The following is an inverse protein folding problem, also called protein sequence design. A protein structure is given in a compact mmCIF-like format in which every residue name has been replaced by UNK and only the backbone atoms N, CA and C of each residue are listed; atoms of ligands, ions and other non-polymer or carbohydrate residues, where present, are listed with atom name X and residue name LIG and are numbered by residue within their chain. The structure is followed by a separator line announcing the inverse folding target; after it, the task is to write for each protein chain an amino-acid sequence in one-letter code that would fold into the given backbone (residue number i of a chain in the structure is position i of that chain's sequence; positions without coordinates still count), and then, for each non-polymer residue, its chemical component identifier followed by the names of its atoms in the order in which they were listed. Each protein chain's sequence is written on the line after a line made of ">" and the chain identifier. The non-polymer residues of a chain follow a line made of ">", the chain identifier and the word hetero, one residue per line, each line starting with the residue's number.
data_IF_312307738443
#
_entry.id   IF_312307738443
#
_cell.length_a   1.000
_cell.length_b   1.000
_cell.length_c   1.000
_cell.angle_alpha   90.00
_cell.angle_beta   90.00
_cell.angle_gamma   90.00
#
_symmetry.space_group_name_H-M   'P 1'
#
loop_
_entity.id
_entity.type
_entity.pdbx_description
1 polymer ?
#
# COMPACT_ATOMS: atom_id res chain seq x y z
N UNK A 1 -66.32 -16.76 1.15
CA UNK A 1 -66.84 -16.28 0.87
C UNK A 1 -66.00 -15.02 0.12
N UNK A 2 -65.75 -15.39 -1.28
CA UNK A 2 -66.11 -14.52 -2.57
C UNK A 2 -65.15 -13.75 -3.34
N UNK A 3 -64.77 -13.98 -4.06
CA UNK A 3 -63.99 -13.62 -4.85
C UNK A 3 -65.19 -13.00 -5.71
N UNK A 4 -65.35 -12.34 -6.79
CA UNK A 4 -64.55 -12.80 -8.56
C UNK A 4 -64.66 -10.62 -8.81
N UNK A 5 -63.85 -10.74 -9.91
CA UNK A 5 -64.29 -10.83 -11.40
C UNK A 5 -63.81 -9.79 -12.28
N UNK A 6 -62.23 -9.90 -13.18
CA UNK A 6 -62.96 -9.42 -14.67
C UNK A 6 -63.13 -8.62 -14.98
N UNK A 7 -62.53 -7.69 -16.43
CA UNK A 7 -61.85 -8.48 -17.08
C UNK A 7 -61.50 -7.04 -17.99
N UNK A 8 -60.61 -7.29 -18.76
CA UNK A 8 -60.04 -6.99 -20.27
C UNK A 8 -60.46 -5.73 -21.12
N UNK A 9 -59.34 -5.14 -22.04
CA UNK A 9 -59.37 -4.51 -23.20
C UNK A 9 -57.68 -4.42 -23.52
N UNK A 10 -57.67 -5.50 -24.36
CA UNK A 10 -56.88 -5.16 -25.72
C UNK A 10 -57.69 -4.81 -27.19
N UNK A 11 -57.13 -4.22 -28.08
CA UNK A 11 -56.44 -4.70 -29.03
C UNK A 11 -56.07 -3.55 -29.83
N UNK A 12 -54.70 -3.54 -30.63
CA UNK A 12 -54.43 -3.90 -31.97
C UNK A 12 -53.77 -2.43 -32.91
N UNK A 13 -53.29 -2.52 -33.27
CA UNK A 13 -52.62 -2.25 -34.81
C UNK A 13 -53.01 -0.75 -34.88
N UNK A 14 -51.53 -0.19 -35.34
CA UNK A 14 -51.46 -0.20 -37.29
C UNK A 14 -50.30 -0.50 -37.61
N UNK A 15 -49.60 -0.68 -38.90
CA UNK A 15 -48.24 -0.74 -39.71
C UNK A 15 -48.59 0.77 -41.03
N UNK A 16 -47.37 1.06 -41.14
CA UNK A 16 -47.19 2.30 -41.89
C UNK A 16 -45.83 2.25 -42.29
N UNK A 17 -45.01 1.50 -42.88
CA UNK A 17 -44.10 1.22 -44.50
C UNK A 17 -43.43 2.57 -44.53
N UNK A 18 -42.40 2.25 -44.93
CA UNK A 18 -41.31 2.74 -45.77
C UNK A 18 -41.53 3.13 -46.83
N UNK A 19 -40.65 3.72 -47.94
CA UNK A 19 -39.96 3.26 -48.91
C UNK A 19 -38.81 4.04 -48.78
N UNK A 20 -38.29 3.20 -49.59
CA UNK A 20 -36.63 3.41 -50.17
C UNK A 20 -36.27 4.08 -51.57
N UNK A 21 -35.47 4.69 -51.77
CA UNK A 21 -34.79 4.65 -53.27
C UNK A 21 -33.45 5.48 -53.52
N UNK A 22 -32.48 5.49 -53.78
CA UNK A 22 -31.47 5.20 -54.67
C UNK A 22 -30.44 6.35 -54.73
N UNK A 23 -29.69 6.23 -55.58
CA UNK A 23 -28.31 5.81 -56.57
C UNK A 23 -27.25 6.20 -56.34
N UNK A 24 -26.33 5.57 -56.80
CA UNK A 24 -25.42 5.70 -56.93
C UNK A 24 -24.89 6.37 -58.21
N UNK A 25 -23.63 6.99 -58.76
CA UNK A 25 -23.31 6.72 -60.16
C UNK A 25 -21.40 6.95 -59.59
N UNK A 26 -21.17 5.58 -60.08
CA UNK A 26 -19.34 4.88 -60.87
C UNK A 26 -18.99 6.07 -61.70
N UNK A 27 -18.09 6.29 -61.93
CA UNK A 27 -16.53 6.27 -62.82
C UNK A 27 -15.65 5.82 -62.76
N UNK A 28 -15.16 5.18 -63.41
CA UNK A 28 -13.49 5.07 -63.30
C UNK A 28 -13.39 5.10 -65.02
N UNK A 29 -12.48 5.33 -65.56
CA UNK A 29 -10.71 5.67 -65.48
C UNK A 29 -9.78 6.46 -66.30
N UNK A 30 -9.08 6.97 -65.78
CA UNK A 30 -7.90 7.46 -67.05
C UNK A 30 -6.97 7.06 -66.47
N UNK A 31 -6.65 6.01 -67.35
CA UNK A 31 -4.87 6.21 -67.67
C UNK A 31 -3.34 6.70 -68.32
N UNK A 32 -2.61 7.31 -68.00
CA UNK A 32 -1.33 7.22 -69.45
C UNK A 32 0.06 6.87 -68.53
N UNK A 33 0.34 6.15 -68.57
CA UNK A 33 1.89 5.77 -70.05
C UNK A 33 3.10 7.34 -69.62
N UNK A 34 3.62 6.86 -69.06
CA UNK A 34 5.08 5.83 -69.82
C UNK A 34 6.32 6.17 -69.14
N UNK A 35 7.40 5.40 -68.90
CA UNK A 35 8.95 5.53 -69.33
C UNK A 35 9.84 6.00 -68.25
N UNK A 36 10.63 5.60 -67.52
CA UNK A 36 12.05 5.59 -66.94
C UNK A 36 12.58 4.26 -66.45
N UNK A 37 13.34 3.71 -67.59
CA UNK A 37 14.35 3.22 -67.13
C UNK A 37 15.14 3.21 -66.15
N UNK A 38 15.61 2.89 -65.24
CA UNK A 38 17.05 3.17 -64.81
C UNK A 38 17.61 1.92 -64.33
N UNK A 39 18.49 1.75 -65.44
CA UNK A 39 19.40 0.05 -65.01
C UNK A 39 20.23 0.07 -62.96
N UNK A 40 19.08 -0.57 -63.19
CA UNK A 40 19.90 -2.15 -61.80
C UNK A 40 21.58 -1.69 -61.83
N UNK A 41 22.11 -1.37 -61.26
CA UNK A 41 23.72 -1.62 -60.91
C UNK A 41 23.67 -2.92 -59.22
N UNK A 42 24.37 -3.83 -60.09
CA UNK A 42 24.96 -4.99 -59.22
C UNK A 42 24.79 -4.89 -57.28
N UNK A 43 24.46 -5.48 -56.44
CA UNK A 43 24.02 -5.44 -55.33
C UNK A 43 25.39 -6.30 -54.87
N UNK A 44 25.88 -5.56 -53.78
CA UNK A 44 27.36 -5.46 -53.26
C UNK A 44 27.02 -6.68 -52.08
N UNK A 45 27.74 -8.12 -51.68
CA UNK A 45 27.12 -8.79 -51.00
C UNK A 45 28.11 -8.08 -49.65
N UNK A 46 28.41 -7.46 -49.11
CA UNK A 46 29.50 -7.53 -47.75
C UNK A 46 28.40 -6.44 -47.08
N UNK A 47 27.35 -5.72 -47.74
CA UNK A 47 26.76 -4.98 -46.32
C UNK A 47 25.56 -6.28 -46.11
N UNK A 48 26.11 -6.09 -44.19
CA UNK A 48 25.23 -6.86 -43.01
C UNK A 48 24.52 -5.66 -43.04
N UNK A 49 23.16 -5.94 -42.71
CA UNK A 49 21.80 -5.46 -42.61
C UNK A 49 22.31 -4.97 -41.08
N UNK A 50 22.48 -3.40 -40.78
CA UNK A 50 22.45 -2.72 -40.02
C UNK A 50 21.56 -3.04 -39.42
N UNK A 51 21.67 -3.44 -37.93
CA UNK A 51 19.94 -3.54 -36.99
C UNK A 51 19.68 -2.03 -36.12
N UNK A 52 19.17 -2.45 -36.57
CA UNK A 52 17.49 -1.11 -36.10
C UNK A 52 18.19 -0.78 -34.56
N UNK A 53 19.32 0.49 -34.36
CA UNK A 53 19.75 1.28 -33.68
C UNK A 53 18.98 1.32 -32.17
N UNK A 54 17.48 1.25 -32.29
CA UNK A 54 16.75 1.26 -31.12
C UNK A 54 17.10 0.39 -30.23
N UNK A 55 17.22 -1.11 -30.81
CA UNK A 55 17.16 -2.27 -29.56
C UNK A 55 17.97 -2.39 -29.07
N UNK A 56 18.96 -1.64 -29.48
CA UNK A 56 20.32 -1.62 -28.18
C UNK A 56 20.23 -0.81 -27.33
N UNK A 57 19.86 0.61 -27.56
CA UNK A 57 19.62 1.60 -26.38
C UNK A 57 18.56 0.62 -25.31
N UNK A 58 17.73 0.40 -25.72
CA UNK A 58 16.60 -0.39 -25.27
C UNK A 58 17.02 -1.58 -24.49
N UNK A 59 17.92 -2.37 -24.47
CA UNK A 59 18.32 -3.39 -23.63
C UNK A 59 19.25 -3.06 -22.89
N UNK A 60 20.27 -2.10 -22.80
CA UNK A 60 20.68 -1.05 -22.03
C UNK A 60 19.86 -0.35 -20.99
N UNK A 61 19.33 0.43 -21.30
CA UNK A 61 18.23 0.93 -20.49
C UNK A 61 17.33 -0.39 -19.54
N UNK A 62 17.11 -1.43 -19.62
CA UNK A 62 16.78 -2.67 -19.28
C UNK A 62 17.64 -3.33 -18.55
N UNK A 63 18.64 -3.25 -18.56
CA UNK A 63 20.16 -3.96 -17.80
C UNK A 63 20.01 -2.64 -17.07
N UNK A 64 20.15 -1.68 -16.79
CA UNK A 64 20.27 -0.66 -16.00
C UNK A 64 18.86 -0.55 -15.02
N UNK A 65 17.93 -0.80 -15.48
CA UNK A 65 16.84 -0.68 -14.96
C UNK A 65 16.59 -1.90 -13.72
N UNK A 66 16.91 -3.28 -14.64
CA UNK A 66 16.60 -4.41 -13.37
C UNK A 66 18.55 -4.53 -12.24
N UNK A 67 19.44 -3.41 -12.77
CA UNK A 67 20.36 -3.88 -11.60
C UNK A 67 19.54 -2.90 -10.49
N UNK A 68 19.21 -1.58 -11.04
CA UNK A 68 19.01 -0.63 -9.42
C UNK A 68 17.71 -1.47 -8.88
N UNK A 69 17.08 -2.25 -9.57
CA UNK A 69 15.79 -3.21 -8.86
C UNK A 69 16.06 -3.99 -7.80
N UNK A 70 17.21 -5.06 -8.50
CA UNK A 70 18.06 -5.68 -7.63
C UNK A 70 18.76 -5.35 -6.09
N UNK A 71 19.61 -4.00 -6.61
CA UNK A 71 20.42 -3.19 -5.54
C UNK A 71 19.58 -2.81 -4.33
N UNK A 72 18.24 -2.12 -4.93
CA UNK A 72 17.21 -2.03 -3.91
C UNK A 72 16.39 -3.26 -3.01
N UNK A 73 16.37 -4.47 -3.88
CA UNK A 73 15.92 -5.64 -3.14
C UNK A 73 16.89 -6.03 -2.03
N UNK A 74 18.43 -5.77 -2.41
CA UNK A 74 19.47 -6.42 -1.30
C UNK A 74 19.22 -5.13 -0.44
N UNK A 75 19.35 -4.31 -0.72
CA UNK A 75 19.13 -3.04 0.38
C UNK A 75 17.72 -3.30 1.21
N UNK A 76 16.68 -3.74 0.86
CA UNK A 76 15.68 -4.26 1.77
C UNK A 76 15.76 -5.51 2.80
N UNK A 77 16.65 -6.34 2.22
CA UNK A 77 16.55 -7.61 3.01
C UNK A 77 17.07 -7.08 4.40
N UNK A 78 17.84 -5.93 4.66
CA UNK A 78 18.55 -5.15 5.97
C UNK A 78 17.37 -4.16 6.31
N UNK A 79 16.16 -3.73 6.21
CA UNK A 79 15.40 -3.30 5.96
C UNK A 79 14.77 -2.91 8.04
N UNK A 80 15.67 -1.56 8.22
CA UNK A 80 15.55 -1.33 9.71
C UNK A 80 14.26 -0.96 10.34
N UNK A 81 13.94 -1.76 11.37
CA UNK A 81 13.00 -1.11 12.75
C UNK A 81 13.01 -0.10 13.36
N UNK A 82 12.34 0.84 13.89
CA UNK A 82 11.97 1.72 14.37
C UNK A 82 12.71 1.48 15.94
N UNK A 83 14.04 1.95 16.51
CA UNK A 83 14.58 1.65 17.91
C UNK A 83 13.60 1.47 18.74
N UNK A 84 12.36 2.59 18.99
CA UNK A 84 11.46 1.84 19.83
C UNK A 84 10.64 0.75 19.59
N UNK A 85 9.92 0.49 18.50
CA UNK A 85 9.11 -0.76 18.14
C UNK A 85 10.27 -2.04 18.54
N UNK A 86 11.48 -2.20 18.29
CA UNK A 86 12.55 -3.34 19.03
C UNK A 86 12.32 -3.04 20.52
N UNK A 87 13.02 -2.19 20.78
CA UNK A 87 13.05 -2.26 22.24
C UNK A 87 11.88 -2.02 22.80
N UNK A 88 10.40 -1.80 23.23
CA UNK A 88 9.09 -2.35 23.24
C UNK A 88 9.43 -4.13 23.21
N UNK A 89 9.45 -4.33 22.08
CA UNK A 89 9.25 -6.07 21.60
C UNK A 89 10.20 -6.87 22.61
N UNK A 90 11.62 -6.00 23.22
CA UNK A 90 12.39 -6.93 24.10
C UNK A 90 12.07 -6.25 25.47
N UNK A 91 11.31 -5.54 25.37
CA UNK A 91 10.82 -4.84 27.03
C UNK A 91 9.39 -6.19 27.20
N UNK A 92 8.68 -6.66 26.05
CA UNK A 92 7.18 -7.06 26.28
C UNK A 92 8.11 -8.34 26.65
N UNK A 93 9.05 -9.55 25.80
CA UNK A 93 9.66 -10.63 25.86
C UNK A 93 10.17 -11.40 26.80
N UNK A 94 11.24 -9.72 27.59
CA UNK A 94 11.54 -9.40 29.32
C UNK A 94 11.01 -10.31 30.49
N UNK A 95 9.38 -9.66 30.01
CA UNK A 95 8.41 -10.04 31.51
C UNK A 95 8.40 -11.87 31.75
N UNK A 96 8.42 -11.92 33.07
CA UNK A 96 8.26 -13.26 33.48
C UNK A 96 7.35 -14.42 32.50
N UNK A 97 6.33 -13.66 32.86
CA UNK A 97 5.38 -14.15 32.38
C UNK A 97 4.80 -13.80 30.94
N UNK A 98 5.33 -14.09 29.64
CA UNK A 98 4.98 -13.26 28.49
C UNK A 98 3.80 -14.38 27.59
N UNK A 99 2.61 -13.44 27.33
CA UNK A 99 1.52 -14.01 26.57
C UNK A 99 2.04 -13.68 24.61
N UNK A 100 1.96 -15.28 24.17
CA UNK A 100 2.15 -15.24 22.89
C UNK A 100 1.28 -13.40 22.47
N UNK A 101 0.54 -13.72 22.71
CA UNK A 101 -0.16 -11.63 22.22
C UNK A 101 0.23 -10.85 22.30
N UNK A 102 1.08 -10.75 23.46
CA UNK A 102 1.54 -9.38 23.13
C UNK A 102 2.99 -9.73 22.98
N UNK A 103 3.55 -10.61 22.15
CA UNK A 103 4.80 -10.69 21.66
C UNK A 103 4.33 -10.21 20.43
N UNK A 104 3.19 -11.12 19.76
CA UNK A 104 2.70 -10.89 18.22
C UNK A 104 2.09 -9.22 17.89
N UNK A 105 1.72 -8.67 19.03
CA UNK A 105 0.86 -7.35 19.16
C UNK A 105 2.21 -6.26 18.77
N UNK A 106 3.25 -6.90 19.62
CA UNK A 106 4.62 -5.82 19.82
C UNK A 106 5.59 -6.29 17.87
N UNK A 107 5.16 -7.47 17.33
CA UNK A 107 6.35 -8.15 15.83
C UNK A 107 5.00 -6.83 15.09
N UNK A 108 3.82 -7.13 14.90
CA UNK A 108 3.09 -6.20 14.33
C UNK A 108 3.12 -4.40 14.31
N UNK A 109 3.66 -4.50 15.47
CA UNK A 109 3.98 -2.64 15.19
C UNK A 109 4.86 -2.09 14.83
N UNK A 110 5.70 -2.68 14.01
CA UNK A 110 6.80 -2.56 13.18
C UNK A 110 7.07 -3.27 11.89
N UNK A 111 6.75 -3.02 10.75
CA UNK A 111 6.99 -3.54 8.98
C UNK A 111 8.01 -4.49 9.19
N UNK A 112 9.44 -4.21 9.72
CA UNK A 112 10.56 -4.37 9.74
C UNK A 112 10.77 -6.21 11.00
N UNK A 113 9.97 -5.88 11.74
CA UNK A 113 10.20 -6.87 12.62
C UNK A 113 9.47 -7.99 12.28
N UNK A 114 7.87 -7.93 11.61
CA UNK A 114 6.70 -8.44 10.93
C UNK A 114 7.78 -9.56 9.84
N UNK A 115 8.53 -8.36 9.00
CA UNK A 115 9.19 -9.52 7.71
C UNK A 115 10.06 -10.19 8.20
N UNK A 116 11.11 -9.75 9.40
CA UNK A 116 11.94 -10.35 9.81
C UNK A 116 11.79 -12.07 10.62
N UNK A 117 10.79 -11.57 11.01
CA UNK A 117 10.21 -12.70 12.17
C UNK A 117 9.99 -13.70 10.97
N UNK A 118 8.20 -13.60 10.07
CA UNK A 118 8.42 -14.45 9.08
C UNK A 118 8.74 -15.15 8.55
N UNK A 119 10.57 -14.66 7.82
CA UNK A 119 11.47 -14.63 6.83
C UNK A 119 11.84 -15.97 7.53
N UNK A 120 12.45 -15.97 9.37
CA UNK A 120 12.92 -16.45 9.79
C UNK A 120 11.94 -18.00 10.07
N UNK A 121 10.96 -17.47 10.61
CA UNK A 121 10.13 -18.82 10.81
C UNK A 121 9.63 -19.45 8.76
N UNK A 122 9.67 -18.96 8.35
CA UNK A 122 9.58 -19.57 6.84
C UNK A 122 10.78 -20.02 6.60
N UNK A 123 11.95 -19.74 6.41
CA UNK A 123 13.26 -20.15 6.47
C UNK A 123 13.59 -21.68 7.78
N UNK A 124 13.07 -21.48 8.60
CA UNK A 124 13.04 -22.61 9.77
C UNK A 124 12.47 -23.74 8.93
N UNK A 125 11.25 -23.77 7.92
CA UNK A 125 10.54 -24.62 7.24
C UNK A 125 10.85 -25.24 6.31
N UNK A 126 12.17 -24.68 5.91
CA UNK A 126 12.73 -24.84 4.67
C UNK A 126 11.93 -24.23 3.22
N UNK A 127 12.01 -22.87 3.65
CA UNK A 127 11.66 -21.68 3.24
C UNK A 127 10.74 -22.19 1.81
N UNK A 128 9.72 -22.80 2.23
CA UNK A 128 8.35 -23.39 1.21
C UNK A 128 7.33 -22.13 1.79
N UNK A 129 7.36 -21.16 2.29
CA UNK A 129 6.48 -19.83 1.97
C UNK A 129 5.19 -20.75 2.81
N UNK A 130 5.59 -21.24 4.08
CA UNK A 130 4.12 -21.86 4.69
C UNK A 130 3.33 -21.01 5.82
N UNK A 131 4.11 -20.17 6.41
CA UNK A 131 3.94 -19.67 7.72
C UNK A 131 3.31 -18.05 6.84
N UNK A 132 2.09 -17.75 7.26
CA UNK A 132 1.40 -16.74 6.76
C UNK A 132 1.12 -15.55 7.93
N UNK A 133 1.24 -15.59 9.10
CA UNK A 133 0.63 -15.12 10.02
C UNK A 133 1.78 -14.89 11.24
N UNK A 134 1.48 -13.62 11.77
CA UNK A 134 2.94 -13.45 13.28
C UNK A 134 2.43 -14.40 14.30
N UNK A 135 1.04 -14.68 14.25
CA UNK A 135 1.25 -16.07 15.27
C UNK A 135 1.08 -17.19 15.20
N UNK A 136 1.28 -18.00 14.08
CA UNK A 136 2.24 -18.94 13.63
C UNK A 136 3.21 -18.85 13.37
N UNK A 137 4.05 -17.89 13.36
CA UNK A 137 5.50 -17.09 13.34
C UNK A 137 6.27 -17.03 14.67
N UNK A 138 5.38 -16.56 15.27
CA UNK A 138 5.84 -16.50 17.03
C UNK A 138 5.67 -17.13 17.77
N UNK A 139 4.42 -18.74 17.52
CA UNK A 139 4.68 -19.66 17.64
C UNK A 139 5.65 -20.62 17.96
N UNK A 140 6.13 -20.53 16.40
CA UNK A 140 7.04 -21.68 15.65
C UNK A 140 8.53 -21.33 16.32
N UNK A 141 9.06 -19.90 16.05
CA UNK A 141 10.34 -19.54 16.80
C UNK A 141 10.55 -19.52 18.40
N UNK A 142 9.06 -19.24 18.22
CA UNK A 142 9.19 -19.48 20.15
C UNK A 142 9.82 -17.78 20.95
N UNK A 143 9.29 -17.00 21.84
CA UNK A 143 9.42 -16.17 22.72
C UNK A 143 11.10 -15.38 22.52
N UNK A 144 11.71 -16.89 22.79
CA UNK A 144 13.58 -16.66 23.08
C UNK A 144 14.21 -16.59 21.71
N UNK A 145 14.06 -17.16 20.51
CA UNK A 145 14.26 -16.92 19.17
C UNK A 145 13.83 -15.49 18.50
N UNK A 146 12.39 -14.95 18.91
CA UNK A 146 12.14 -13.75 18.60
C UNK A 146 12.92 -12.81 19.44
N UNK A 147 13.47 -12.89 20.12
CA UNK A 147 14.17 -11.82 21.18
C UNK A 147 15.48 -11.41 20.69
N UNK A 148 16.22 -13.46 20.44
CA UNK A 148 17.44 -12.72 19.68
C UNK A 148 17.53 -12.50 18.04
N UNK A 149 16.26 -12.41 17.59
CA UNK A 149 16.13 -11.73 16.38
C UNK A 149 16.32 -10.46 16.53
N UNK A 150 15.29 -9.89 17.40
CA UNK A 150 15.23 -8.44 17.37
C UNK A 150 16.16 -7.50 17.65
N UNK A 151 17.21 -8.71 18.94
CA UNK A 151 18.38 -7.66 19.44
C UNK A 151 19.38 -8.09 18.10
N UNK A 152 19.13 -8.62 16.94
CA UNK A 152 20.06 -8.00 15.38
C UNK A 152 19.67 -7.87 14.30
N UNK A 153 17.99 -7.41 14.58
CA UNK A 153 17.90 -5.98 13.90
C UNK A 153 18.33 -4.91 13.65
N UNK A 154 18.89 -4.36 12.30
CA UNK A 154 18.97 -2.89 12.42
C UNK A 154 17.96 -2.26 13.11
N UNK A 155 18.43 -1.03 13.52
CA UNK A 155 17.48 -0.16 14.08
C UNK A 155 17.56 1.12 13.41
N UNK A 156 16.91 2.26 12.86
CA UNK A 156 17.28 3.59 12.68
C UNK A 156 16.50 4.33 13.62
N UNK A 157 16.75 5.23 14.49
CA UNK A 157 16.23 6.21 14.96
C UNK A 157 15.72 7.15 13.79
N UNK A 158 14.46 7.48 14.41
CA UNK A 158 13.65 7.99 13.05
C UNK A 158 14.82 9.62 12.97
N UNK A 159 15.32 9.78 13.79
CA UNK A 159 15.37 11.25 13.84
C UNK A 159 16.92 11.55 13.53
N UNK A 160 18.06 10.37 13.30
CA UNK A 160 19.30 10.30 12.91
C UNK A 160 18.96 10.30 11.55
N UNK A 161 19.74 11.46 10.71
CA UNK A 161 19.50 11.63 9.11
C UNK A 161 19.98 10.13 8.63
N UNK A 162 19.47 9.38 7.92
CA UNK A 162 20.42 8.44 7.16
C UNK A 162 19.70 8.82 5.73
N UNK A 163 20.45 9.10 4.96
CA UNK A 163 20.16 9.76 3.79
C UNK A 163 18.56 9.38 2.59
N UNK A 164 18.49 8.26 2.91
CA UNK A 164 17.73 7.04 1.97
C UNK A 164 16.66 7.01 2.72
N UNK A 165 16.17 7.30 4.01
CA UNK A 165 15.09 7.29 4.82
C UNK A 165 14.51 8.04 5.11
N UNK A 166 15.00 8.93 4.80
CA UNK A 166 14.86 10.23 5.43
C UNK A 166 12.85 11.15 5.84
N UNK A 167 12.21 10.20 5.18
CA UNK A 167 10.67 10.69 5.66
C UNK A 167 9.92 9.51 5.16
N UNK A 168 10.25 8.78 4.05
CA UNK A 168 9.23 7.52 3.63
C UNK A 168 8.93 7.12 4.69
N UNK A 169 9.35 6.24 5.30
CA UNK A 169 9.00 5.09 6.17
C UNK A 169 8.56 5.56 7.00
N UNK A 170 8.29 7.06 7.78
CA UNK A 170 7.24 6.94 8.14
C UNK A 170 5.81 7.16 7.75
N UNK A 171 5.77 8.00 6.90
CA UNK A 171 4.44 7.97 5.80
C UNK A 171 4.38 6.37 5.40
N UNK A 172 4.56 5.67 5.16
CA UNK A 172 4.95 4.36 5.05
C UNK A 172 3.83 3.52 5.85
N UNK A 173 5.08 4.10 7.13
CA UNK A 173 4.01 3.22 8.57
C UNK A 173 2.96 3.73 8.66
N UNK A 174 2.64 4.77 9.11
CA UNK A 174 1.53 5.35 9.10
C UNK A 174 0.23 4.69 7.98
N UNK A 175 0.76 4.66 7.28
CA UNK A 175 -0.49 4.31 5.94
C UNK A 175 -0.82 2.62 5.83
N UNK A 176 0.40 2.05 6.17
CA UNK A 176 0.38 0.98 6.60
C UNK A 176 -0.80 0.25 7.76
N UNK A 177 -0.43 0.87 8.84
CA UNK A 177 -1.16 1.02 10.46
C UNK A 177 -2.61 0.94 9.68
N UNK A 178 -3.01 2.16 9.05
CA UNK A 178 -3.75 3.00 8.62
C UNK A 178 -4.98 1.62 7.91
N UNK A 179 -4.21 1.09 6.71
CA UNK A 179 -5.04 0.05 6.11
C UNK A 179 -4.59 -1.25 6.87
N UNK A 180 -4.07 -1.74 8.13
CA UNK A 180 -4.32 -2.65 8.57
C UNK A 180 -5.50 -2.56 9.53
N UNK A 181 -6.33 -1.34 10.23
CA UNK A 181 -7.08 -0.81 11.09
C UNK A 181 -8.16 -1.16 9.85
N UNK A 182 -8.26 -0.55 8.86
CA UNK A 182 -9.53 -0.78 8.20
C UNK A 182 -9.40 -1.73 7.77
N UNK A 183 -8.58 -2.84 7.51
CA UNK A 183 -8.88 -4.24 7.03
C UNK A 183 -9.80 -5.01 7.92
N UNK A 184 -9.14 -4.98 9.43
CA UNK A 184 -9.35 -5.52 10.32
C UNK A 184 -11.13 -4.92 10.34
N UNK A 185 -11.59 -3.94 10.66
CA UNK A 185 -13.08 -3.09 10.55
C UNK A 185 -13.85 -3.70 9.35
N UNK A 186 -13.39 -4.16 8.01
CA UNK A 186 -14.02 -4.45 6.98
C UNK A 186 -14.08 -6.19 7.17
N UNK A 187 -12.90 -7.01 7.63
CA UNK A 187 -12.94 -7.84 7.86
C UNK A 187 -14.05 -8.45 8.86
N UNK A 188 -14.27 -7.84 10.27
CA UNK A 188 -14.92 -7.91 11.42
C UNK A 188 -16.68 -7.42 10.77
N UNK A 189 -16.80 -6.86 10.06
CA UNK A 189 -18.18 -5.99 9.87
C UNK A 189 -18.94 -7.80 8.45
N UNK A 190 -18.23 -8.27 8.02
CA UNK A 190 -18.35 -9.18 7.39
C UNK A 190 -18.15 -10.49 7.89
N UNK A 191 -17.49 -11.08 8.70
CA UNK A 191 -17.21 -11.97 9.45
C UNK A 191 -16.19 -12.90 9.06
N UNK A 192 -15.06 -12.16 8.30
CA UNK A 192 -14.00 -12.90 7.57
C UNK A 192 -13.05 -13.82 8.65
N UNK A 193 -12.77 -14.83 8.71
CA UNK A 193 -12.46 -15.68 9.40
C UNK A 193 -10.60 -15.84 9.42
N UNK A 194 -10.00 -14.92 8.63
CA UNK A 194 -8.34 -15.43 8.18
C UNK A 194 -8.06 -13.65 8.69
N UNK A 195 -8.39 -13.42 9.25
CA UNK A 195 -7.61 -11.78 10.15
C UNK A 195 -6.45 -11.68 10.07
N UNK A 196 -5.82 -12.87 10.77
CA UNK A 196 -4.44 -12.75 11.08
C UNK A 196 -3.45 -12.26 9.77
N UNK A 197 -3.78 -13.20 8.96
CA UNK A 197 -3.04 -13.41 7.51
C UNK A 197 -3.58 -11.49 6.56
N UNK A 198 -4.38 -11.31 6.67
CA UNK A 198 -4.96 -9.81 6.44
C UNK A 198 -4.12 -8.83 6.97
N UNK A 199 -4.12 -9.12 8.31
CA UNK A 199 -2.74 -8.05 9.44
C UNK A 199 -1.95 -8.10 8.50
N UNK A 200 -1.02 -8.98 8.47
CA UNK A 200 0.36 -9.14 7.77
C UNK A 200 0.30 -8.81 6.30
N UNK A 201 -0.77 -9.29 5.55
CA UNK A 201 -0.63 -8.31 4.71
C UNK A 201 -1.07 -6.71 4.02
N UNK A 202 -1.36 -6.33 4.82
CA UNK A 202 -2.26 -4.80 4.99
C UNK A 202 -1.25 -4.18 5.56
N UNK A 203 -0.29 -5.26 6.11
CA UNK A 203 1.27 -4.30 6.95
C UNK A 203 2.41 -4.05 5.85
N UNK A 204 2.35 -4.94 4.81
CA UNK A 204 3.20 -5.02 3.70
C UNK A 204 2.76 -4.80 2.45
N UNK A 205 1.14 -4.46 2.10
CA UNK A 205 0.70 -4.18 0.64
C UNK A 205 1.70 -3.42 -0.08
N UNK A 206 1.76 -2.31 0.29
CA UNK A 206 2.82 -1.00 -0.25
C UNK A 206 4.13 -0.97 0.15
N UNK A 207 4.90 -2.20 0.47
CA UNK A 207 6.18 -2.40 0.55
C UNK A 207 7.39 -2.05 -0.94
N UNK A 208 6.25 -2.36 -1.99
CA UNK A 208 7.18 -2.04 -3.35
C UNK A 208 7.78 -0.58 -3.30
N UNK A 209 6.56 0.41 -2.53
CA UNK A 209 7.00 1.88 -2.80
C UNK A 209 8.49 2.13 -1.96
N UNK A 210 8.84 1.32 -1.08
CA UNK A 210 10.23 1.29 -0.48
C UNK A 210 11.45 0.90 -1.46
N UNK A 211 10.72 -0.28 -2.57
CA UNK A 211 11.77 -0.70 -3.65
C UNK A 211 12.03 0.78 -4.65
N UNK A 212 11.07 1.25 -4.88
CA UNK A 212 11.08 2.01 -5.96
C UNK A 212 11.96 3.25 -4.94
N UNK A 213 11.18 3.73 -4.16
CA UNK A 213 12.35 5.23 -3.24
C UNK A 213 13.42 4.80 -3.57
N UNK A 214 14.14 3.59 -3.02
CA UNK A 214 15.12 2.84 -3.34
C UNK A 214 15.97 3.38 -4.65
N UNK A 215 15.54 2.61 -5.44
CA UNK A 215 15.89 2.62 -6.95
C UNK A 215 15.54 3.27 -7.61
N UNK A 216 15.12 4.73 -7.54
CA UNK A 216 14.98 5.70 -8.34
C UNK A 216 14.75 7.32 -7.88
N UNK A 217 15.75 7.66 -8.14
CA UNK A 217 15.98 8.88 -7.64
C UNK A 217 15.00 9.87 -8.13
N UNK A 218 14.27 10.83 -6.87
CA UNK A 218 13.07 11.52 -7.43
C UNK A 218 11.47 10.72 -6.95
N UNK A 219 11.58 9.28 -6.90
CA UNK A 219 10.80 8.78 -6.66
C UNK A 219 9.98 9.23 -5.00
N UNK A 220 9.10 9.16 -4.62
CA UNK A 220 7.97 9.78 -5.36
C UNK A 220 7.62 11.05 -6.42
N UNK A 221 8.37 11.94 -5.68
CA UNK A 221 7.83 13.57 -5.56
C UNK A 221 7.97 14.03 -7.53
N UNK A 222 8.63 13.29 -8.05
CA UNK A 222 9.10 13.78 -9.58
C UNK A 222 7.49 12.72 -10.02
N UNK A 223 7.92 11.56 -10.06
CA UNK A 223 7.20 10.46 -10.65
C UNK A 223 5.44 10.76 -10.33
N UNK A 224 5.54 10.77 -9.18
CA UNK A 224 3.55 11.26 -8.93
C UNK A 224 3.35 12.87 -8.89
N UNK A 225 4.23 13.90 -9.18
CA UNK A 225 3.89 14.94 -9.63
C UNK A 225 2.41 15.22 -10.42
N UNK A 226 1.69 15.85 -10.17
CA UNK A 226 0.19 16.38 -10.56
C UNK A 226 -0.96 14.89 -10.26
N UNK A 227 -0.58 13.86 -9.82
CA UNK A 227 -1.32 13.01 -9.54
C UNK A 227 -2.32 13.19 -8.38
N UNK A 228 -3.54 12.78 -8.83
CA UNK A 228 -4.96 13.32 -8.05
C UNK A 228 -5.01 12.22 -7.00
N UNK A 229 -5.52 11.25 -7.76
CA UNK A 229 -5.50 10.28 -6.98
C UNK A 229 -4.46 9.11 -6.94
N UNK A 230 -4.76 7.79 -6.40
CA UNK A 230 -4.08 7.17 -5.72
C UNK A 230 -3.73 6.08 -7.28
N UNK A 231 -4.61 5.85 -7.89
CA UNK A 231 -4.94 4.85 -9.16
C UNK A 231 -3.70 6.17 -10.03
N UNK A 232 -3.45 7.73 -10.13
CA UNK A 232 -3.12 8.21 -10.98
C UNK A 232 -1.50 7.91 -10.95
N UNK A 233 -1.26 7.84 -9.42
CA UNK A 233 -0.21 7.75 -9.04
C UNK A 233 0.65 6.08 -9.66
N UNK A 234 -0.03 5.02 -9.56
CA UNK A 234 0.13 3.66 -9.98
C UNK A 234 0.15 3.73 -11.69
N UNK A 235 -0.89 4.29 -12.00
CA UNK A 235 -0.69 4.67 -14.00
C UNK A 235 1.03 5.53 -14.26
N UNK A 236 1.09 6.49 -13.56
CA UNK A 236 2.62 7.31 -13.58
C UNK A 236 3.38 5.91 -13.18
N UNK A 237 3.81 5.53 -12.34
CA UNK A 237 4.52 4.84 -12.27
C UNK A 237 5.00 3.23 -13.06
N UNK A 238 3.99 2.81 -13.46
CA UNK A 238 4.01 1.82 -14.74
C UNK A 238 4.62 2.91 -15.87
N UNK A 239 3.92 3.86 -16.50
CA UNK A 239 4.24 5.14 -17.52
C UNK A 239 5.73 5.30 -17.31
N UNK A 240 6.33 5.83 -15.93
CA UNK A 240 7.66 6.37 -15.94
C UNK A 240 8.74 5.39 -15.86
N UNK A 241 8.13 4.75 -15.14
CA UNK A 241 9.46 3.55 -14.21
C UNK A 241 9.09 2.21 -15.22
N UNK A 242 8.28 1.75 -15.48
CA UNK A 242 8.09 0.59 -16.73
C UNK A 242 7.37 -0.56 -15.56
N UNK A 243 7.21 -0.35 -14.09
CA UNK A 243 6.89 -0.61 -12.92
C UNK A 243 6.19 -0.49 -12.27
N UNK A 244 5.16 -1.01 -11.25
CA UNK A 244 4.91 -0.18 -10.17
C UNK A 244 4.92 -0.91 -8.46
N UNK A 245 4.62 -0.09 -7.87
CA UNK A 245 5.22 -1.01 -6.39
C UNK A 245 4.05 -2.06 -6.01
N UNK A 246 3.27 -2.01 -6.28
CA UNK A 246 2.37 -3.58 -6.57
C UNK A 246 3.11 -4.74 -6.66
N UNK A 247 3.29 -4.58 -8.45
CA UNK A 247 4.37 -5.43 -8.91
C UNK A 247 5.73 -5.98 -7.98
N UNK A 248 6.58 -4.63 -7.71
CA UNK A 248 7.80 -5.03 -6.98
C UNK A 248 7.82 -5.73 -6.16
N UNK A 249 6.63 -4.51 -4.75
CA UNK A 249 5.91 -5.83 -3.61
C UNK A 249 6.24 -7.16 -3.66
N UNK A 250 5.36 -7.69 -5.10
CA UNK A 250 5.25 -8.74 -4.86
C UNK A 250 5.98 -9.69 -5.05
N UNK A 251 7.15 -9.22 -5.66
CA UNK A 251 8.46 -9.72 -6.31
C UNK A 251 9.15 -9.43 -4.97
N UNK A 252 9.18 -8.72 -4.20
CA UNK A 252 10.15 -8.97 -3.28
C UNK A 252 9.60 -9.73 -1.77
N UNK A 253 8.04 -9.47 -2.07
CA UNK A 253 7.79 -10.82 -0.61
C UNK A 253 8.06 -12.28 -1.44
N UNK A 254 7.76 -12.59 -2.48
CA UNK A 254 8.43 -13.78 -2.90
C UNK A 254 10.34 -14.59 -2.83
N UNK A 255 11.19 -13.08 -2.74
CA UNK A 255 12.28 -13.37 -2.73
C UNK A 255 12.77 -13.55 -1.43
N UNK A 256 11.53 -12.47 -0.49
CA UNK A 256 11.73 -13.23 1.12
C UNK A 256 11.52 -14.46 1.86
N UNK A 257 10.68 -15.26 0.46
CA UNK A 257 10.42 -16.65 0.90
C UNK A 257 8.73 -16.86 1.56
N UNK A 258 8.40 -15.41 1.50
CA UNK A 258 6.77 -15.38 1.75
C UNK A 258 5.45 -16.27 1.23
N UNK A 259 4.70 -16.85 2.10
CA UNK A 259 3.99 -17.21 1.28
C UNK A 259 3.23 -16.44 -0.57
N UNK A 260 2.82 -17.43 -1.05
CA UNK A 260 2.33 -16.93 -2.54
C UNK A 260 1.29 -16.28 -2.43
N UNK A 261 0.36 -16.94 -1.21
CA UNK A 261 -0.81 -15.64 -1.07
C UNK A 261 -0.49 -14.43 -0.61
N UNK A 262 0.08 -14.02 0.16
CA UNK A 262 0.44 -12.92 0.64
C UNK A 262 0.88 -12.25 -0.66
N UNK A 263 2.40 -12.48 -1.36
CA UNK A 263 2.79 -12.46 -2.36
C UNK A 263 1.79 -11.87 -3.64
N UNK A 264 1.03 -12.35 -4.12
CA UNK A 264 0.02 -12.23 -5.00
C UNK A 264 -1.36 -11.41 -4.59
N UNK A 265 -1.52 -11.11 -3.50
CA UNK A 265 -2.06 -10.71 -2.96
C UNK A 265 -1.73 -9.31 -2.98
N UNK A 266 -0.39 -8.51 -2.82
CA UNK A 266 0.42 -7.39 -2.81
C UNK A 266 0.56 -7.09 -4.31
N UNK A 267 0.82 -8.28 -4.91
CA UNK A 267 0.97 -7.72 -6.53
C UNK A 267 -0.33 -7.59 -7.14
N UNK A 268 -2.11 -7.34 -6.69
CA UNK A 268 -2.57 -7.43 -7.48
C UNK A 268 -3.79 -6.37 -6.61
N UNK A 269 -3.48 -5.56 -5.27
CA UNK A 269 -4.09 -4.85 -4.16
C UNK A 269 -4.50 -3.91 -5.06
N UNK A 270 -4.50 -3.44 -6.35
CA UNK A 270 -4.72 -2.48 -7.36
C UNK A 270 -5.73 -2.88 -8.21
N UNK A 271 -5.74 -4.26 -9.08
CA UNK A 271 -6.62 -4.52 -9.53
C UNK A 271 -7.92 -4.27 -9.43
N UNK A 272 -8.80 -3.53 -10.33
CA UNK A 272 -10.32 -3.56 -10.09
C UNK A 272 -10.98 -4.51 -10.27
N UNK A 273 -10.54 -6.10 -10.96
CA UNK A 273 -11.06 -6.92 -11.00
C UNK A 273 -10.75 -8.17 -9.79
N UNK A 274 -10.49 -8.08 -8.93
CA UNK A 274 -9.65 -8.44 -7.80
C UNK A 274 -10.69 -9.30 -6.98
N UNK A 275 -10.82 -10.20 -6.67
CA UNK A 275 -11.55 -10.94 -5.44
C UNK A 275 -10.44 -11.68 -4.19
N UNK A 276 -11.20 -12.19 -2.94
CA UNK A 276 -10.57 -12.83 -2.47
C UNK A 276 -9.71 -12.01 -1.64
N UNK A 277 -8.58 -12.18 -0.79
CA UNK A 277 -8.09 -11.11 0.16
C UNK A 277 -7.33 -10.00 -0.77
N UNK A 278 -7.17 -10.07 -2.04
CA UNK A 278 -6.14 -8.94 -2.32
C UNK A 278 -7.60 -8.17 -2.21
N UNK A 279 -8.91 -7.72 -2.55
CA UNK A 279 -9.73 -7.13 -2.32
C UNK A 279 -10.20 -6.46 -1.30
N UNK A 280 -10.26 -7.43 -0.32
CA UNK A 280 -10.17 -6.49 1.14
C UNK A 280 -8.72 -5.55 1.05
N UNK A 281 -7.31 -6.01 1.16
CA UNK A 281 -6.73 -5.12 0.84
C UNK A 281 -7.19 -4.02 -0.06
N UNK A 282 -7.50 -4.41 -1.18
CA UNK A 282 -7.97 -2.85 -2.21
C UNK A 282 -8.91 -2.16 -1.78
N UNK A 283 -10.19 -2.29 -0.07
CA UNK A 283 -11.26 -1.87 0.29
C UNK A 283 -9.94 -1.19 1.31
N UNK A 284 -9.45 -1.61 2.21
CA UNK A 284 -9.05 -0.82 3.29
C UNK A 284 -7.87 0.13 2.93
N UNK A 285 -7.08 0.14 1.80
CA UNK A 285 -5.99 0.98 0.83
C UNK A 285 -6.94 2.74 0.92
N UNK A 286 -7.82 2.07 -0.06
CA UNK A 286 -8.88 3.07 -0.20
C UNK A 286 -9.56 3.72 0.51
N UNK A 287 -9.70 3.34 2.09
CA UNK A 287 -10.42 3.35 3.00
C UNK A 287 -9.43 4.16 3.66
N UNK A 288 -8.06 4.23 3.89
CA UNK A 288 -6.86 4.65 4.25
C UNK A 288 -6.74 6.01 3.41
N UNK A 289 -6.59 6.00 2.37
CA UNK A 289 -6.26 6.85 1.36
C UNK A 289 -7.45 7.90 1.91
N UNK A 290 -8.51 7.58 1.98
CA UNK A 290 -10.16 8.80 2.09
C UNK A 290 -9.64 9.52 3.21
N UNK A 291 -9.23 8.59 4.30
CA UNK A 291 -9.19 9.25 5.49
C UNK A 291 -7.80 10.23 5.61
N UNK A 292 -6.57 9.63 5.14
CA UNK A 292 -5.37 10.66 5.33
C UNK A 292 -6.35 11.90 3.93
N UNK A 293 -7.05 12.12 3.76
CA UNK A 293 -8.04 13.43 3.01
C UNK A 293 -7.21 13.28 1.66
N UNK A 294 -7.02 12.18 1.03
CA UNK A 294 -6.85 11.49 -0.91
C UNK A 294 -8.08 11.73 -0.84
N UNK A 295 -7.94 12.37 -2.98
CA UNK A 295 -8.75 12.40 -3.62
C UNK A 295 -9.34 10.48 -4.02
N UNK A 296 -10.61 10.29 -3.47
CA UNK A 296 -10.88 8.64 -3.67
C UNK A 296 -11.78 8.63 -4.49
N UNK A 297 -12.25 7.63 -5.67
CA UNK A 297 -13.48 7.87 -6.35
C UNK A 297 -14.51 6.72 -5.34
N UNK A 298 -15.91 7.53 -5.17
CA UNK A 298 -16.73 6.84 -4.45
C UNK A 298 -17.94 5.55 -5.23
N UNK A 299 -17.13 5.34 -6.55
CA UNK A 299 -17.92 4.99 -7.20
C UNK A 299 -16.99 3.27 -7.27
N UNK A 300 -16.17 3.44 -7.65
CA UNK A 300 -14.90 2.61 -7.20
C UNK A 300 -14.97 1.40 -5.37
N UNK A 301 -14.64 2.28 -4.77
CA UNK A 301 -15.08 2.15 -3.19
C UNK A 301 -16.26 1.21 -2.78
N UNK A 302 -17.90 1.84 -3.61
CA UNK A 302 -18.46 1.22 -3.56
C UNK A 302 -18.64 -0.27 -4.16
N UNK A 303 -17.83 -0.15 -5.43
CA UNK A 303 -17.53 -1.10 -6.03
C UNK A 303 -16.50 -2.44 -5.29
N UNK A 304 -16.00 -1.76 -4.83
CA UNK A 304 -14.74 -2.59 -3.92
C UNK A 304 -15.20 -2.96 -2.70
N UNK A 305 -16.47 -2.26 -2.02
CA UNK A 305 -17.12 -3.00 -1.07
C UNK A 305 -17.72 -3.69 -1.23
N UNK A 306 -18.84 -3.92 -2.56
CA UNK A 306 -19.90 -4.74 -3.28
C UNK A 306 -18.69 -6.39 -3.17
N UNK A 307 -17.30 -6.33 -3.73
CA UNK A 307 -16.86 -7.32 -4.00
C UNK A 307 -16.64 -8.35 -2.88
N UNK A 308 -16.50 -7.33 -1.38
CA UNK A 308 -16.07 -8.44 -0.54
C UNK A 308 -16.95 -8.39 0.60
N UNK A 309 -18.74 -8.03 -0.04
CA UNK A 309 -19.91 -8.44 0.82
C UNK A 309 -20.48 -7.38 1.72
N UNK A 310 -19.79 -5.89 1.44
CA UNK A 310 -20.39 -5.37 2.40
C UNK A 310 -21.51 -4.50 1.33
N UNK A 311 -22.22 -4.16 1.71
CA UNK A 311 -23.41 -3.02 1.32
C UNK A 311 -23.27 -1.46 1.38
N UNK A 312 -23.48 -0.80 1.10
CA UNK A 312 -23.61 0.92 1.38
C UNK A 312 -23.85 1.14 2.70
N UNK A 313 -24.66 0.32 3.33
CA UNK A 313 -24.79 0.71 5.00
C UNK A 313 -23.97 0.22 5.97
N UNK A 314 -23.11 -1.13 5.71
CA UNK A 314 -22.40 -1.32 6.24
C UNK A 314 -20.78 -1.07 5.81
N UNK A 315 -20.62 -0.31 4.92
CA UNK A 315 -19.72 0.68 4.31
C UNK A 315 -19.82 1.71 5.10
N UNK A 316 -20.67 2.60 4.97
CA UNK A 316 -20.78 3.76 6.09
C UNK A 316 -20.45 3.35 7.43
N UNK A 317 -20.96 2.01 7.95
CA UNK A 317 -20.79 1.76 9.01
C UNK A 317 -18.98 1.58 9.64
N UNK A 318 -18.35 0.94 8.34
CA UNK A 318 -16.83 0.81 8.53
C UNK A 318 -16.07 2.39 8.49
N UNK A 319 -16.45 3.50 7.79
CA UNK A 319 -16.04 4.46 7.20
C UNK A 319 -16.18 5.57 8.53
N UNK A 320 -17.35 5.16 9.54
CA UNK A 320 -18.10 6.50 11.06
C UNK A 320 -16.87 5.36 12.26
N UNK A 321 -16.42 4.38 11.89
CA UNK A 321 -15.81 3.60 12.97
C UNK A 321 -14.48 3.92 12.42
N UNK A 322 -14.10 4.04 11.78
CA UNK A 322 -12.37 4.51 11.06
C UNK A 322 -12.12 5.80 11.99
N UNK A 323 -11.03 5.90 12.34
CA UNK A 323 -10.33 7.55 12.76
C UNK A 323 -10.57 8.56 12.54
N UNK A 324 -11.75 9.25 12.32
CA UNK A 324 -11.84 10.21 11.74
C UNK A 324 -10.67 11.26 11.89
N UNK A 325 -10.33 12.11 10.72
CA UNK A 325 -9.47 13.15 10.42
C UNK A 325 -10.12 14.02 11.39
N UNK A 326 -9.19 15.16 11.34
CA UNK A 326 -9.74 16.18 12.58
C UNK A 326 -10.90 16.78 12.23
N UNK A 327 -10.82 17.38 11.24
CA UNK A 327 -12.18 18.33 10.41
C UNK A 327 -13.16 17.42 10.33
N UNK A 328 -13.74 16.31 10.64
CA UNK A 328 -15.08 15.48 10.98
C UNK A 328 -15.62 15.01 12.26
N UNK A 329 -15.97 15.89 13.00
CA UNK A 329 -17.21 15.97 14.30
C UNK A 329 -15.91 15.64 15.50
N UNK A 330 -17.59 16.50 16.81
CA UNK A 330 -16.66 17.00 17.83
C UNK A 330 -17.86 15.41 18.29
N UNK A 331 -16.74 14.31 18.42
CA UNK A 331 -17.09 13.45 19.25
C UNK A 331 -16.93 13.85 20.79
N UNK A 332 -17.63 12.87 21.40
CA UNK A 332 -17.38 13.07 23.12
C UNK A 332 -15.75 12.65 23.09
N UNK A 333 -15.20 13.58 23.60
CA UNK A 333 -13.53 13.77 23.01
C UNK A 333 -13.11 12.62 24.91
N UNK A 334 -12.99 11.93 24.93
CA UNK A 334 -12.06 11.49 26.17
C UNK A 334 -11.33 12.41 26.51
N UNK A 335 -11.01 12.60 28.01
CA UNK A 335 -10.25 13.70 28.34
C UNK A 335 -8.74 13.34 28.16
N UNK A 336 -7.86 14.25 27.06
CA UNK A 336 -6.94 13.98 27.02
C UNK A 336 -5.84 13.76 28.04
N UNK A 337 -5.35 12.44 28.38
CA UNK A 337 -4.26 12.43 28.82
C UNK A 337 -3.09 13.18 29.12
N UNK A 338 -2.90 13.51 27.51
CA UNK A 338 -1.52 14.34 27.67
C UNK A 338 -1.22 15.89 28.21
N UNK A 339 -0.89 16.48 28.53
CA UNK A 339 -0.38 17.55 29.36
C UNK A 339 -0.15 18.56 27.79
N UNK A 340 -0.61 19.78 27.68
CA UNK A 340 -0.51 20.76 26.90
C UNK A 340 0.47 20.91 26.08
N UNK A 341 1.47 20.94 26.31
CA UNK A 341 3.18 20.67 25.98
C UNK A 341 3.33 19.45 25.35
N UNK A 342 3.23 18.41 25.90
CA UNK A 342 3.24 16.83 25.10
C UNK A 342 2.16 16.91 23.80
N UNK A 343 0.90 17.67 23.70
CA UNK A 343 0.19 17.50 22.83
C UNK A 343 0.35 18.59 21.93
N UNK A 344 1.12 19.56 22.31
CA UNK A 344 1.68 20.74 20.77
C UNK A 344 3.09 19.70 20.55
N UNK A 345 3.96 18.94 21.42
CA UNK A 345 4.65 17.81 21.20
C UNK A 345 4.06 16.66 20.03
N UNK A 346 3.69 16.24 19.75
CA UNK A 346 2.41 15.51 18.81
C UNK A 346 2.04 15.96 17.99
N UNK A 347 1.10 16.89 18.06
CA UNK A 347 0.80 17.87 16.74
C UNK A 347 2.27 18.15 15.69
N UNK A 348 3.16 18.51 15.97
CA UNK A 348 4.18 18.77 15.01
C UNK A 348 4.36 17.41 14.66
N UNK A 349 4.74 16.26 15.51
CA UNK A 349 4.69 15.06 14.94
C UNK A 349 4.08 14.64 13.96
N UNK A 350 2.63 14.80 14.41
CA UNK A 350 1.84 14.45 13.14
C UNK A 350 1.64 15.12 12.19
N UNK A 351 2.31 16.46 12.07
CA UNK A 351 2.79 17.29 10.77
C UNK A 351 3.85 16.78 9.92
N UNK A 352 4.79 15.72 10.49
CA UNK A 352 5.89 15.24 9.96
C UNK A 352 7.37 16.10 10.19
N UNK A 353 6.90 16.60 11.32
CA UNK A 353 8.37 17.78 11.44
C UNK A 353 9.57 16.77 12.51
N UNK A 354 10.46 17.17 12.34
CA UNK A 354 11.79 16.01 12.97
C UNK A 354 11.85 16.85 14.33
N UNK A 355 12.66 16.25 15.21
CA UNK A 355 12.97 16.38 17.17
C UNK A 355 13.80 18.40 16.78
N UNK A 356 14.43 18.20 15.69
CA UNK A 356 15.05 19.54 15.72
C UNK A 356 14.20 20.76 15.37
N UNK A 357 13.07 20.57 14.73
CA UNK A 357 12.14 21.45 13.87
C UNK A 357 11.21 21.85 15.29
N UNK A 358 10.41 20.52 15.74
CA UNK A 358 9.92 20.48 16.93
C UNK A 358 10.76 21.69 18.26
N UNK A 359 11.90 21.52 18.66
CA UNK A 359 12.84 22.08 19.28
C UNK A 359 12.29 23.28 19.20
N UNK A 360 12.77 23.76 17.92
CA UNK A 360 12.62 25.05 17.41
C UNK A 360 11.54 25.61 17.35
N UNK A 361 10.24 25.16 16.93
CA UNK A 361 9.56 25.96 17.23
C UNK A 361 8.46 25.81 18.69
N UNK A 362 9.04 25.08 19.74
CA UNK A 362 8.62 25.06 20.81
C UNK A 362 9.27 25.47 21.65
N UNK A 363 10.70 26.28 21.49
CA UNK A 363 11.58 26.59 21.97
C UNK A 363 12.13 25.56 23.34
N UNK A 364 12.54 24.42 22.69
CA UNK A 364 13.00 23.30 23.30
C UNK A 364 13.92 22.84 23.26
N UNK A 365 14.78 22.00 24.10
CA UNK A 365 16.13 21.66 23.42
C UNK A 365 15.53 19.89 22.82
N UNK A 366 16.62 19.48 21.54
CA UNK A 366 15.98 18.10 21.33
C UNK A 366 15.71 16.78 22.09
N UNK A 367 16.66 17.12 23.83
CA UNK A 367 16.68 15.82 24.33
C UNK A 367 15.38 15.88 25.35
N UNK A 368 14.79 17.50 25.40
CA UNK A 368 13.36 17.40 26.02
C UNK A 368 12.35 17.24 25.62
N UNK A 369 12.33 17.44 24.10
CA UNK A 369 11.12 17.05 22.68
C UNK A 369 11.25 15.31 23.21
N UNK A 370 12.77 14.43 22.99
CA UNK A 370 12.37 12.98 23.48
C UNK A 370 12.25 12.59 24.75
N UNK A 371 11.98 13.54 25.87
CA UNK A 371 11.33 13.24 27.18
C UNK A 371 9.72 13.15 26.99
N UNK A 372 9.41 14.06 26.15
CA UNK A 372 7.96 14.44 25.96
C UNK A 372 7.68 13.40 25.21
N UNK A 373 8.36 12.99 24.11
CA UNK A 373 7.60 12.01 23.30
C UNK A 373 8.53 10.55 24.03
N UNK A 374 9.16 10.25 25.15
CA UNK A 374 8.91 8.76 26.01
C UNK A 374 7.83 9.06 27.37
N UNK A 375 7.01 10.11 27.56
CA UNK A 375 6.23 9.81 28.47
C UNK A 375 4.52 10.40 27.98
N UNK A 376 4.87 10.59 26.75
CA UNK A 376 3.52 10.66 25.54
C UNK A 376 3.30 8.87 25.05
N UNK A 377 4.18 8.58 24.70
CA UNK A 377 3.94 6.63 24.43
C UNK A 377 3.57 5.84 25.92
N UNK A 378 4.18 6.38 26.78
CA UNK A 378 3.94 5.71 28.37
C UNK A 378 2.56 5.88 28.48
N UNK A 379 1.98 7.27 28.20
CA UNK A 379 0.41 7.80 28.56
C UNK A 379 -0.43 6.87 27.46
N UNK A 380 -0.42 7.25 26.50
CA UNK A 380 -1.05 6.18 25.12
C UNK A 380 -0.75 4.99 25.02
N UNK A 381 -0.06 4.14 25.63
CA UNK A 381 0.46 3.15 25.55
C UNK A 381 0.84 2.68 24.41
N UNK A 382 1.51 3.67 23.88
CA UNK A 382 1.79 3.77 22.29
C UNK A 382 3.45 2.78 22.13
N UNK A 383 3.55 2.37 20.93
CA UNK A 383 5.05 1.66 20.65
C UNK A 383 5.93 2.63 19.99
N UNK A 384 5.63 3.41 19.62
CA UNK A 384 6.22 4.12 18.34
C UNK A 384 5.45 5.31 18.36
N UNK A 385 5.90 5.94 17.29
CA UNK A 385 5.46 7.35 16.70
C UNK A 385 3.99 6.98 16.01
N UNK A 386 3.80 6.41 15.11
CA UNK A 386 3.04 6.18 14.37
C UNK A 386 1.80 5.86 15.14
N UNK A 387 1.74 5.03 16.10
CA UNK A 387 0.69 4.51 16.82
C UNK A 387 0.34 5.45 17.84
N UNK A 388 0.80 6.28 17.92
CA UNK A 388 0.94 7.54 18.94
C UNK A 388 -0.25 8.60 18.41
N UNK A 389 0.24 8.55 17.14
CA UNK A 389 -0.59 9.54 16.20
C UNK A 389 -1.80 9.68 15.74
N UNK A 390 -2.13 7.96 15.40
CA UNK A 390 -2.82 7.23 15.41
C UNK A 390 -3.80 7.03 16.32
N UNK A 391 -3.72 6.67 18.22
CA UNK A 391 -4.38 6.86 19.08
C UNK A 391 -4.52 8.17 19.22
N UNK A 392 -3.91 8.93 18.82
CA UNK A 392 -4.36 10.59 19.39
C UNK A 392 -5.68 11.15 18.31
N UNK A 393 -5.30 10.26 17.09
CA UNK A 393 -6.14 10.82 16.45
C UNK A 393 -7.45 10.32 16.28
N UNK A 394 -7.74 8.73 16.74
CA UNK A 394 -8.63 8.28 16.37
C UNK A 394 -9.56 8.84 18.26
N UNK A 395 -8.53 9.12 19.10
CA UNK A 395 -9.17 9.71 20.10
C UNK A 395 -10.10 11.58 20.08
N UNK A 396 -9.28 12.18 19.29
CA UNK A 396 -9.59 13.15 18.74
C UNK A 396 -8.86 14.43 19.27
N UNK A 397 -7.69 14.21 20.00
CA UNK A 397 -6.88 14.85 20.48
C UNK A 397 -5.97 15.86 19.53
N UNK A 398 -5.89 15.00 18.29
CA UNK A 398 -5.36 15.65 17.30
C UNK A 398 -5.91 16.54 16.11
#
# INVERSE_FOLDING_TARGET
>A
MESPTRMVGDPRVDKGRMPATASKPKTKPRARKANGRRSASPADPTRRPSAPSGAAGERHQNEGHGRRLTMAFEALEAFPALAESRDRLLMVIAKDHVATADVVTAVESDVALIIAVLRMANQAQGGRGRIDTAVAAVDLLKAQTVQTLAARVRTFDFFERSGVWEAAPERFRLHALATQHAADRVAAEVGYEHRDRLTVTSLLHDIGKLVLLYAYPGYPSQVHRGAKTPEDRIHRERRELGVDHALVGGVLARRWGLPATIATTIERHHNPEVEGEAAFIRLADMLAHYEQGAIVSPSEMLQSARTVGLGPEELRRVMYELPSSPNQRRRHVDPCPLSGRELGVLQRLAEGKVYKQIAHELTLSTSTVRTHLHNIYGKLGAVDRAQAVLIATERGWL
#
